data_IF_217599342572
#
_entry.id   IF_217599342572
#
_cell.length_a   1.000
_cell.length_b   1.000
_cell.length_c   1.000
_cell.angle_alpha   90.00
_cell.angle_beta   90.00
_cell.angle_gamma   90.00
#
_symmetry.space_group_name_H-M   'P 1'
#
loop_
_entity.id
_entity.type
_entity.pdbx_description
1 polymer ?
#
# COMPACT_ATOMS: atom_id res chain seq x y z
N UNK A 1 -10.08 -0.43 7.04
CA UNK A 1 -8.54 -0.39 6.82
C UNK A 1 -8.50 -1.21 5.22
N UNK A 2 -8.43 -2.59 5.60
CA UNK A 2 -8.32 -3.27 4.51
C UNK A 2 -9.30 -3.54 3.64
N UNK A 3 -10.59 -3.36 4.01
CA UNK A 3 -11.93 -3.52 3.03
C UNK A 3 -11.81 -1.87 2.43
N UNK A 4 -11.60 -0.72 2.74
CA UNK A 4 -11.22 0.78 2.24
C UNK A 4 -9.73 0.29 1.23
N UNK A 5 -9.17 0.12 1.21
CA UNK A 5 -7.66 -0.21 0.60
C UNK A 5 -8.48 -1.44 -0.15
N UNK A 6 -8.77 -2.52 -0.29
CA UNK A 6 -9.04 -3.17 -1.29
C UNK A 6 -9.63 -2.87 -2.46
N UNK A 7 -11.08 -1.90 -2.14
CA UNK A 7 -12.32 -1.42 -2.76
C UNK A 7 -11.84 0.12 -3.30
N UNK A 8 -10.81 0.47 -3.15
CA UNK A 8 -10.11 1.29 -3.33
C UNK A 8 -9.54 0.92 -5.13
N UNK A 9 -8.84 -0.02 -4.54
CA UNK A 9 -8.11 -0.66 -5.87
C UNK A 9 -8.70 -1.04 -6.83
N UNK A 10 -9.67 -1.93 -6.39
CA UNK A 10 -10.76 -2.89 -7.11
C UNK A 10 -11.30 -1.16 -8.44
N UNK A 11 -11.71 -0.23 -7.81
CA UNK A 11 -12.52 0.48 -8.08
C UNK A 11 -11.71 1.52 -9.35
N UNK A 12 -10.80 1.66 -8.76
CA UNK A 12 -9.87 3.06 -9.04
C UNK A 12 -8.57 2.40 -10.02
N UNK A 13 -7.96 1.50 -9.50
CA UNK A 13 -6.88 0.60 -10.16
C UNK A 13 -7.26 -0.64 -10.83
N UNK A 14 -8.27 -0.60 -11.01
CA UNK A 14 -8.62 -2.09 -12.13
C UNK A 14 -7.86 -2.68 -12.87
N UNK A 15 -7.86 -1.89 -13.74
CA UNK A 15 -6.79 -2.09 -15.35
C UNK A 15 -5.23 -2.06 -14.97
N UNK A 16 -4.80 -2.04 -14.01
CA UNK A 16 -3.10 -1.62 -13.47
C UNK A 16 -3.04 -3.07 -12.83
N UNK A 17 -4.30 -3.52 -12.36
CA UNK A 17 -4.42 -4.95 -11.45
C UNK A 17 -4.13 -5.87 -12.43
N UNK A 18 -5.18 -5.64 -13.54
CA UNK A 18 -5.55 -7.00 -14.26
C UNK A 18 -4.00 -7.15 -15.17
N UNK A 19 -3.30 -6.15 -15.21
CA UNK A 19 -2.18 -6.24 -16.01
C UNK A 19 -1.10 -6.11 -15.62
N UNK A 20 -0.37 -6.88 -14.08
CA UNK A 20 0.35 -6.48 -13.16
C UNK A 20 0.86 -5.70 -12.35
N UNK A 21 0.56 -4.29 -13.27
CA UNK A 21 1.30 -3.07 -12.68
C UNK A 21 1.51 -2.54 -11.31
N UNK A 22 0.15 -3.38 -10.48
CA UNK A 22 -0.47 -3.12 -8.88
C UNK A 22 -0.57 -3.93 -8.63
N UNK A 23 -0.09 -4.80 -7.49
CA UNK A 23 -0.84 -5.84 -6.81
C UNK A 23 -0.87 -5.48 -5.34
N UNK A 24 -2.44 -5.77 -4.84
CA UNK A 24 -2.27 -5.48 -3.56
C UNK A 24 -2.75 -7.03 -2.58
N UNK A 25 -1.93 -6.63 -1.49
CA UNK A 25 -1.29 -7.61 -0.42
C UNK A 25 -1.75 -7.50 0.99
N UNK A 26 -2.53 -8.47 1.73
CA UNK A 26 -2.26 -8.55 3.31
C UNK A 26 -0.90 -9.07 3.70
N UNK A 27 -0.80 -8.53 4.73
CA UNK A 27 0.83 -9.54 5.33
C UNK A 27 0.23 -9.34 6.80
N UNK A 28 -0.24 -10.67 7.22
CA UNK A 28 -0.15 -10.70 8.52
C UNK A 28 1.40 -11.19 9.23
N UNK A 29 2.00 -10.04 10.11
CA UNK A 29 3.49 -9.40 10.40
C UNK A 29 3.48 -10.26 11.74
N UNK A 30 2.59 -10.82 12.30
CA UNK A 30 2.47 -11.76 13.61
C UNK A 30 3.08 -13.10 13.74
N UNK A 31 3.23 -13.56 12.26
CA UNK A 31 3.30 -14.81 12.44
C UNK A 31 4.91 -14.82 12.33
N UNK A 32 5.69 -15.93 12.87
CA UNK A 32 7.12 -16.40 13.22
C UNK A 32 7.53 -16.47 11.61
N UNK A 33 7.00 -16.04 10.59
CA UNK A 33 7.63 -16.55 9.10
C UNK A 33 7.92 -15.06 8.51
N UNK A 34 7.10 -14.13 9.56
CA UNK A 34 7.20 -12.43 8.93
C UNK A 34 7.84 -11.84 9.96
N UNK A 35 8.46 -12.10 10.91
CA UNK A 35 9.43 -11.49 11.74
C UNK A 35 10.30 -10.40 11.34
N UNK A 36 11.41 -10.88 10.41
CA UNK A 36 12.01 -9.97 9.55
C UNK A 36 11.47 -9.05 9.19
N UNK A 37 10.20 -8.62 8.58
CA UNK A 37 9.32 -7.61 7.83
C UNK A 37 8.91 -6.79 9.08
N UNK A 38 8.50 -7.08 10.33
CA UNK A 38 8.00 -6.64 11.21
C UNK A 38 9.44 -5.66 11.68
N UNK A 39 10.72 -6.52 11.99
CA UNK A 39 11.40 -5.94 12.67
C UNK A 39 11.64 -4.82 11.45
N UNK A 40 12.51 -5.32 10.32
CA UNK A 40 13.13 -4.15 9.32
C UNK A 40 12.11 -3.22 9.14
N UNK A 41 10.59 -2.93 9.46
CA UNK A 41 9.98 -1.95 8.93
C UNK A 41 9.13 -1.48 10.29
N UNK A 42 9.76 -1.56 11.57
CA UNK A 42 9.17 -1.16 12.96
C UNK A 42 7.62 -1.11 13.10
N UNK A 43 6.85 -2.27 12.38
CA UNK A 43 5.54 -2.48 12.64
C UNK A 43 4.67 -2.53 14.25
N UNK A 44 3.95 -1.75 14.09
CA UNK A 44 3.90 -2.16 15.84
C UNK A 44 2.35 -2.08 16.20
N UNK A 45 1.70 -1.86 14.77
CA UNK A 45 0.18 -1.56 14.77
C UNK A 45 0.05 -1.98 13.27
N UNK A 46 -1.45 -1.88 12.94
CA UNK A 46 -1.86 -2.28 11.59
C UNK A 46 -1.54 -0.80 10.32
N UNK A 47 -0.87 -0.97 9.50
CA UNK A 47 -0.11 -0.31 8.46
C UNK A 47 -0.49 -0.53 6.86
N UNK A 48 -0.11 0.57 6.09
CA UNK A 48 -0.55 0.73 5.19
C UNK A 48 1.35 0.84 4.00
N UNK A 49 1.36 0.17 3.43
CA UNK A 49 2.79 0.05 2.50
C UNK A 49 2.44 0.25 1.36
N UNK A 50 3.08 1.12 0.70
CA UNK A 50 3.39 1.26 -0.95
C UNK A 50 5.05 0.48 -1.54
N UNK A 51 5.04 -0.62 -1.88
CA UNK A 51 5.94 -1.31 -2.19
C UNK A 51 6.58 -0.69 -3.73
N UNK A 52 7.45 -0.07 -4.37
CA UNK A 52 8.12 -0.41 -5.77
C UNK A 52 8.55 -1.43 -6.05
N UNK A 53 8.62 -1.88 -6.89
CA UNK A 53 9.90 -2.83 -7.49
C UNK A 53 10.14 -2.93 -9.17
N UNK A 54 11.01 -2.15 -9.02
CA UNK A 54 11.86 -1.82 -10.40
C UNK A 54 13.18 -2.58 -10.86
N UNK A 55 12.98 -3.46 -11.94
CA UNK A 55 14.36 -4.41 -12.07
C UNK A 55 15.52 -3.84 -12.43
N UNK A 56 16.30 -3.84 -11.28
CA UNK A 56 17.68 -3.55 -11.06
C UNK A 56 17.81 -2.17 -10.65
N UNK A 57 16.22 -2.08 -10.12
CA UNK A 57 16.62 -1.18 -8.72
C UNK A 57 16.36 -1.24 -7.80
N UNK A 58 17.21 -0.54 -6.16
CA UNK A 58 16.44 -1.27 -5.09
C UNK A 58 14.96 -1.17 -4.69
N UNK A 59 14.65 -1.56 -4.09
CA UNK A 59 13.18 -1.82 -3.58
C UNK A 59 12.68 -0.40 -2.93
N UNK A 60 11.74 0.01 -2.90
CA UNK A 60 11.61 1.87 -2.54
C UNK A 60 10.42 0.90 -1.95
N UNK A 61 10.56 1.27 -0.30
CA UNK A 61 9.38 1.00 0.62
C UNK A 61 8.73 2.31 0.96
N UNK A 62 7.33 2.85 0.95
CA UNK A 62 6.85 4.24 1.81
C UNK A 62 5.54 3.63 2.24
N UNK A 63 5.72 3.84 3.67
CA UNK A 63 5.21 3.73 4.89
C UNK A 63 4.00 4.98 4.87
N UNK A 64 2.63 4.73 4.59
CA UNK A 64 1.61 5.68 4.71
C UNK A 64 1.05 5.33 6.35
N UNK A 65 1.63 5.05 7.62
CA UNK A 65 1.24 4.91 8.87
C UNK A 65 0.29 6.01 9.26
N UNK A 66 1.02 7.46 9.38
CA UNK A 66 1.16 8.28 9.99
C UNK A 66 -0.50 8.73 9.52
N UNK A 67 -0.50 9.06 7.71
CA UNK A 67 -1.47 9.49 7.06
C UNK A 67 -2.91 8.72 7.10
N UNK A 68 -2.53 7.06 7.44
CA UNK A 68 -3.78 6.09 7.78
C UNK A 68 -4.17 6.86 8.74
N UNK A 69 -3.58 6.65 9.94
CA UNK A 69 -4.19 6.90 11.09
C UNK A 69 -4.63 8.23 11.07
N UNK A 70 -3.90 9.36 10.59
CA UNK A 70 -4.69 10.58 10.83
C UNK A 70 -6.38 10.50 10.33
N UNK A 71 -6.51 9.87 9.30
CA UNK A 71 -7.79 9.53 8.49
C UNK A 71 -8.46 8.93 8.49
N UNK A 72 -8.35 7.77 9.76
CA UNK A 72 -9.09 6.58 10.12
C UNK A 72 -10.83 6.74 10.39
N UNK A 73 -10.84 7.88 10.83
CA UNK A 73 -12.96 8.33 10.47
C UNK A 73 -13.35 8.89 9.77
N UNK A 74 -12.46 9.17 8.46
CA UNK A 74 -12.67 9.99 6.74
C UNK A 74 -12.71 8.94 6.38
N UNK A 75 -13.30 7.99 5.92
CA UNK A 75 -13.32 6.83 4.50
C UNK A 75 -13.25 8.26 3.14
N UNK A 76 -13.51 9.07 2.85
CA UNK A 76 -13.44 10.39 1.87
C UNK A 76 -12.03 10.45 1.76
N UNK A 77 -11.60 10.90 2.43
CA UNK A 77 -10.23 11.77 2.81
C UNK A 77 -9.08 10.93 2.63
N UNK A 78 -9.43 9.37 3.27
CA UNK A 78 -8.90 8.13 3.61
C UNK A 78 -8.17 8.08 1.69
N UNK A 79 -9.41 7.75 1.28
CA UNK A 79 -9.75 7.04 -0.30
C UNK A 79 -8.87 8.33 -1.58
N UNK A 80 -9.12 9.73 -1.12
CA UNK A 80 -8.15 10.47 -1.71
C UNK A 80 -6.83 10.12 -1.58
N UNK A 81 -6.55 10.18 -0.44
CA UNK A 81 -5.14 9.84 0.19
C UNK A 81 -4.01 8.81 -0.28
N UNK A 82 -4.70 7.37 -0.48
CA UNK A 82 -4.47 6.27 -1.08
C UNK A 82 -4.27 6.60 -2.39
N UNK A 83 -5.26 7.33 -3.46
CA UNK A 83 -5.34 7.32 -4.63
C UNK A 83 -4.46 7.99 -5.04
N UNK A 84 -4.45 9.55 -4.59
CA UNK A 84 -3.19 9.95 -4.74
C UNK A 84 -1.42 9.13 -4.41
N UNK A 85 -1.75 9.01 -3.64
CA UNK A 85 -0.29 7.69 -3.24
C UNK A 85 0.41 7.22 -4.06
N UNK A 86 -1.23 5.95 -4.72
CA UNK A 86 0.00 4.99 -5.58
C UNK A 86 -0.58 5.48 -6.55
N UNK A 87 -1.15 6.44 -7.40
CA UNK A 87 -0.35 7.39 -8.71
C UNK A 87 0.78 8.44 -8.92
N UNK A 88 1.23 8.29 -7.42
CA UNK A 88 2.34 9.05 -7.38
C UNK A 88 3.39 7.42 -7.51
N UNK A 89 3.07 6.53 -7.05
CA UNK A 89 4.14 5.75 -7.21
C UNK A 89 4.24 4.86 -8.08
N UNK A 90 2.82 4.81 -9.08
CA UNK A 90 2.77 4.36 -10.50
C UNK A 90 4.14 4.96 -11.42
N UNK A 91 4.67 4.83 -12.34
CA UNK A 91 5.64 5.27 -13.18
C UNK A 91 4.43 5.81 -14.27
N UNK A 92 4.99 6.73 -15.05
CA UNK A 92 4.26 7.66 -16.20
C UNK A 92 4.06 6.74 -17.13
N UNK A 93 2.93 6.29 -17.81
CA UNK A 93 3.40 5.94 -19.37
C UNK A 93 4.41 6.14 -20.03
N UNK A 94 5.51 5.67 -20.55
CA UNK A 94 5.84 5.83 -22.09
C UNK A 94 5.14 6.48 -22.82
#
# INVERSE_FOLDING_TARGET
MEKLCRQTIETDFGPQTREGRLAFRVIQYDTPDNRAIKERLGLFASTVGLVRHDPGKPQVVRMLTESVWSLWTDDAAFVRMLRESIQNALPEDP
#
